data_IF_137345806057
#
_entry.id   IF_137345806057
#
_cell.length_a   1.000
_cell.length_b   1.000
_cell.length_c   1.000
_cell.angle_alpha   90.00
_cell.angle_beta   90.00
_cell.angle_gamma   90.00
#
_symmetry.space_group_name_H-M   'P 1'
#
loop_
_entity.id
_entity.type
_entity.pdbx_description
1 polymer ?
#
# COMPACT_ATOMS: atom_id res chain seq x y z
N UNK A 1 -21.44 0.62 1.43
CA UNK A 1 -21.56 2.05 0.71
C UNK A 1 -22.34 2.12 -0.42
N UNK A 2 -21.86 0.81 -1.48
CA UNK A 2 -22.30 0.41 -2.87
C UNK A 2 -23.95 0.86 -3.30
N UNK A 3 -24.87 -0.01 -2.15
CA UNK A 3 -25.76 -0.10 -2.63
C UNK A 3 -26.63 1.49 -2.23
N UNK A 4 -26.22 1.96 -1.50
CA UNK A 4 -26.45 3.93 -1.11
C UNK A 4 -26.55 4.42 -2.06
N UNK A 5 -25.06 4.62 -2.86
CA UNK A 5 -25.26 5.15 -3.82
C UNK A 5 -25.85 5.08 -4.96
N UNK A 6 -26.11 3.93 -5.10
CA UNK A 6 -27.07 3.23 -6.19
C UNK A 6 -28.72 3.79 -6.02
N UNK A 7 -29.31 3.56 -4.97
CA UNK A 7 -30.15 4.16 -4.27
C UNK A 7 -30.54 5.79 -4.39
N UNK A 8 -29.55 6.31 -3.66
CA UNK A 8 -29.81 8.04 -3.57
C UNK A 8 -29.29 8.35 -5.41
N UNK A 9 -28.63 7.53 -6.28
CA UNK A 9 -28.95 8.35 -7.78
C UNK A 9 -30.18 8.25 -8.33
N UNK A 10 -30.40 6.86 -8.02
CA UNK A 10 -31.83 6.20 -8.79
C UNK A 10 -32.60 6.84 -8.10
N UNK A 11 -32.97 7.09 -6.97
CA UNK A 11 -34.15 7.67 -6.44
C UNK A 11 -34.32 9.45 -7.32
N UNK A 12 -32.90 10.00 -7.09
CA UNK A 12 -33.19 12.03 -7.38
C UNK A 12 -32.42 11.75 -8.78
N UNK A 13 -32.79 10.66 -9.94
CA UNK A 13 -32.36 10.94 -11.20
C UNK A 13 -32.73 11.72 -12.40
N UNK A 14 -33.53 12.84 -11.74
CA UNK A 14 -33.94 13.84 -13.04
C UNK A 14 -34.01 14.81 -11.80
N UNK A 15 -33.50 15.01 -10.42
CA UNK A 15 -33.43 16.19 -9.65
C UNK A 15 -32.31 16.49 -9.38
N UNK A 16 -31.84 17.18 -10.69
CA UNK A 16 -30.29 18.07 -10.25
C UNK A 16 -30.41 18.03 -11.75
N UNK A 17 -31.31 18.90 -12.66
CA UNK A 17 -31.33 19.27 -14.23
C UNK A 17 -29.65 20.46 -14.39
N UNK A 18 -29.44 21.34 -13.50
CA UNK A 18 -28.04 21.94 -13.23
C UNK A 18 -26.79 21.08 -13.85
N UNK A 19 -26.59 19.79 -13.20
CA UNK A 19 -25.63 19.04 -13.78
C UNK A 19 -26.43 17.32 -13.57
N UNK A 20 -26.56 16.96 -14.79
CA UNK A 20 -27.14 15.44 -14.72
C UNK A 20 -26.59 14.70 -14.96
N UNK A 21 -25.07 14.58 -14.74
CA UNK A 21 -24.28 13.50 -14.93
C UNK A 21 -23.92 12.95 -13.09
N UNK A 22 -24.05 14.33 -12.13
CA UNK A 22 -23.81 13.49 -10.41
C UNK A 22 -24.81 12.36 -10.63
N UNK A 23 -26.26 12.24 -10.82
CA UNK A 23 -26.68 11.16 -10.73
C UNK A 23 -26.32 9.21 -10.93
N UNK A 24 -26.01 9.75 -12.34
CA UNK A 24 -25.54 8.71 -13.24
C UNK A 24 -23.87 8.50 -12.69
N UNK A 25 -22.86 9.33 -12.11
CA UNK A 25 -22.42 9.35 -11.48
C UNK A 25 -22.12 8.04 -10.13
N UNK A 26 -23.13 8.47 -9.38
CA UNK A 26 -23.08 8.06 -8.57
C UNK A 26 -23.94 6.11 -8.24
N UNK A 27 -24.31 6.16 -9.65
CA UNK A 27 -24.96 4.95 -9.85
C UNK A 27 -24.05 3.83 -10.23
N UNK A 28 -23.09 4.81 -11.32
CA UNK A 28 -21.79 3.84 -11.77
C UNK A 28 -20.75 3.53 -11.15
N UNK A 29 -20.66 4.58 -10.16
CA UNK A 29 -19.40 4.20 -8.92
C UNK A 29 -20.33 3.19 -7.92
N UNK A 30 -21.02 3.18 -7.59
CA UNK A 30 -21.57 2.33 -6.70
C UNK A 30 -21.83 0.65 -7.58
N UNK A 31 -22.47 0.48 -8.98
CA UNK A 31 -22.28 -0.38 -10.06
C UNK A 31 -21.00 -1.24 -9.60
N UNK A 32 -19.83 -0.51 -10.36
CA UNK A 32 -18.92 -1.49 -9.88
C UNK A 32 -18.10 -1.89 -8.74
N UNK A 33 -18.20 -0.94 -7.50
CA UNK A 33 -18.41 -1.54 -6.48
C UNK A 33 -18.78 -2.50 -5.71
N UNK A 34 -19.70 -2.79 -6.43
CA UNK A 34 -20.22 -4.44 -6.11
C UNK A 34 -19.87 -5.34 -6.59
N UNK A 35 -19.65 -4.61 -8.64
CA UNK A 35 -18.96 -5.69 -8.45
C UNK A 35 -17.48 -6.27 -8.47
N UNK A 36 -16.78 -5.35 -8.05
CA UNK A 36 -15.38 -5.43 -7.32
C UNK A 36 -15.52 -6.51 -5.88
N UNK A 37 -16.43 -5.86 -5.06
CA UNK A 37 -16.87 -7.35 -4.15
C UNK A 37 -16.62 -8.51 -4.31
N UNK A 38 -17.73 -8.42 -5.42
CA UNK A 38 -18.08 -9.97 -5.90
C UNK A 38 -16.47 -10.58 -6.75
N UNK A 39 -15.93 -9.63 -7.56
CA UNK A 39 -14.82 -9.99 -7.86
C UNK A 39 -13.54 -10.73 -6.61
N UNK A 40 -13.56 -9.45 -5.72
CA UNK A 40 -13.08 -10.05 -4.78
C UNK A 40 -13.23 -11.60 -3.90
N UNK A 41 -14.54 -11.50 -3.63
CA UNK A 41 -14.83 -12.70 -3.45
C UNK A 41 -14.70 -13.96 -3.99
N UNK A 42 -14.82 -13.68 -5.04
CA UNK A 42 -14.42 -14.67 -6.70
C UNK A 42 -12.89 -15.29 -6.26
N UNK A 43 -12.06 -14.02 -6.30
CA UNK A 43 -10.83 -14.22 -6.34
C UNK A 43 -10.10 -14.90 -5.46
N UNK A 44 -10.72 -15.29 -4.01
CA UNK A 44 -9.88 -15.56 -2.85
C UNK A 44 -10.71 -17.43 -2.69
N UNK A 45 -11.47 -17.67 -4.09
CA UNK A 45 -11.81 -18.99 -4.43
C UNK A 45 -11.29 -19.90 -5.03
N UNK A 46 -10.28 -18.56 -5.51
CA UNK A 46 -9.98 -19.47 -7.04
C UNK A 46 -8.16 -19.69 -6.47
N UNK A 47 -8.18 -21.35 -7.11
CA UNK A 47 -6.65 -21.75 -6.32
C UNK A 47 -5.93 -20.69 -7.88
N UNK A 48 -4.48 -20.89 -7.69
CA UNK A 48 -3.51 -20.48 -8.96
C UNK A 48 -3.50 -20.50 -10.31
N UNK A 49 -3.68 -20.46 -11.05
CA UNK A 49 -4.02 -20.68 -12.84
C UNK A 49 -4.59 -19.49 -13.27
N UNK A 50 -5.28 -19.88 -14.46
CA UNK A 50 -5.77 -18.77 -15.75
C UNK A 50 -6.51 -18.01 -15.09
N UNK A 51 -7.48 -18.81 -14.13
CA UNK A 51 -8.95 -18.46 -13.85
C UNK A 51 -8.39 -17.10 -13.00
N UNK A 52 -7.64 -16.95 -12.21
CA UNK A 52 -7.03 -16.54 -11.19
C UNK A 52 -6.69 -15.00 -12.08
N UNK A 53 -5.96 -15.39 -12.75
CA UNK A 53 -4.93 -14.27 -13.81
C UNK A 53 -6.10 -12.83 -14.56
N UNK A 54 -7.18 -13.56 -15.49
CA UNK A 54 -8.47 -13.35 -16.14
C UNK A 54 -9.37 -12.25 -14.75
N UNK A 55 -9.14 -13.03 -13.54
CA UNK A 55 -9.85 -12.38 -12.58
C UNK A 55 -9.53 -10.88 -11.82
N UNK A 56 -8.04 -11.17 -11.24
CA UNK A 56 -6.97 -10.14 -11.91
C UNK A 56 -7.26 -8.90 -12.73
N UNK A 57 -7.18 -9.75 -13.78
CA UNK A 57 -7.29 -8.67 -15.18
C UNK A 57 -8.67 -7.49 -15.24
N UNK A 58 -9.47 -8.45 -14.83
CA UNK A 58 -10.70 -7.34 -14.41
C UNK A 58 -10.83 -6.82 -13.42
N UNK A 59 -10.31 -7.23 -12.19
CA UNK A 59 -10.05 -6.26 -11.04
C UNK A 59 -9.55 -4.94 -11.25
N UNK A 60 -8.04 -5.33 -12.38
CA UNK A 60 -7.32 -4.24 -12.41
C UNK A 60 -7.99 -3.01 -13.59
N UNK A 61 -9.26 -3.42 -14.27
CA UNK A 61 -9.70 -2.86 -15.21
C UNK A 61 -10.88 -1.85 -14.63
N UNK A 62 -11.27 -2.28 -13.96
CA UNK A 62 -12.63 -1.89 -13.26
C UNK A 62 -12.02 -0.98 -12.31
N UNK A 63 -10.76 -0.98 -11.61
CA UNK A 63 -10.40 -0.14 -10.63
C UNK A 63 -10.03 1.05 -11.59
N UNK A 64 -9.18 0.63 -12.27
CA UNK A 64 -8.53 1.43 -13.25
C UNK A 64 -9.69 2.71 -14.20
N UNK A 65 -11.02 1.99 -14.29
CA UNK A 65 -12.18 2.72 -14.67
C UNK A 65 -12.93 3.48 -13.85
N UNK A 66 -12.77 2.66 -12.86
CA UNK A 66 -13.28 3.65 -11.20
C UNK A 66 -12.51 4.56 -10.72
N UNK A 67 -11.12 4.81 -11.12
CA UNK A 67 -10.35 5.87 -10.95
C UNK A 67 -10.48 7.14 -11.98
N UNK A 68 -10.70 6.40 -13.35
CA UNK A 68 -11.03 7.96 -13.95
C UNK A 68 -12.48 7.93 -13.96
N UNK A 69 -13.45 7.02 -13.23
CA UNK A 69 -15.19 7.81 -13.41
C UNK A 69 -14.84 8.79 -12.23
N UNK A 70 -14.29 8.55 -10.99
CA UNK A 70 -14.19 9.07 -9.68
C UNK A 70 -13.67 10.72 -10.24
N UNK A 71 -12.23 10.80 -11.37
CA UNK A 71 -11.56 11.94 -11.40
C UNK A 71 -12.81 12.49 -12.30
N UNK A 72 -13.40 12.55 -13.17
CA UNK A 72 -14.36 13.03 -13.86
C UNK A 72 -16.25 13.20 -12.85
N UNK A 73 -15.99 12.73 -12.02
CA UNK A 73 -17.37 12.80 -11.12
C UNK A 73 -16.89 14.25 -10.39
N UNK A 74 -15.73 14.18 -9.76
CA UNK A 74 -15.23 15.21 -9.21
C UNK A 74 -15.38 16.66 -9.51
N UNK A 75 -15.07 16.95 -11.07
CA UNK A 75 -15.58 17.49 -11.88
C UNK A 75 -16.67 18.28 -11.71
N UNK A 76 -17.70 17.04 -11.91
CA UNK A 76 -18.98 17.18 -11.74
C UNK A 76 -19.53 18.09 -10.68
N UNK A 77 -19.26 17.62 -9.53
CA UNK A 77 -19.88 17.92 -8.34
C UNK A 77 -19.26 19.02 -7.95
N UNK A 78 -17.82 19.51 -8.19
CA UNK A 78 -16.98 20.71 -7.64
C UNK A 78 -17.80 21.62 -9.06
N UNK A 79 -18.25 21.50 -10.26
CA UNK A 79 -18.52 22.42 -11.05
C UNK A 79 -19.46 23.21 -10.76
N UNK A 80 -20.29 22.99 -10.38
CA UNK A 80 -21.66 23.80 -9.70
C UNK A 80 -21.68 24.28 -8.27
N UNK A 81 -20.43 23.85 -7.11
CA UNK A 81 -20.31 24.52 -5.93
C UNK A 81 -20.08 26.23 -5.69
N UNK A 82 -20.97 26.77 -4.65
CA UNK A 82 -22.30 25.95 -4.05
C UNK A 82 -23.59 25.79 -4.95
N UNK A 83 -24.35 25.19 -5.07
CA UNK A 83 -25.58 24.76 -5.63
C UNK A 83 -26.10 25.32 -5.09
N UNK A 84 -27.58 25.69 -6.22
CA UNK A 84 -29.17 26.22 -5.66
C UNK A 84 -29.86 24.91 -5.35
N UNK A 85 -30.30 24.92 -4.37
CA UNK A 85 -31.33 23.89 -4.18
C UNK A 85 -32.68 24.54 -4.08
N UNK A 86 -32.85 25.76 -4.44
CA UNK A 86 -34.37 26.29 -4.62
C UNK A 86 -35.14 25.19 -5.92
N UNK A 87 -36.20 24.50 -5.93
CA UNK A 87 -36.88 23.71 -6.74
C UNK A 87 -37.50 24.88 -8.11
N UNK A 88 -37.79 25.70 -7.37
CA UNK A 88 -38.43 27.21 -7.96
C UNK A 88 -37.59 27.87 -8.97
N UNK A 89 -36.12 27.47 -8.93
CA UNK A 89 -35.26 27.75 -9.90
C UNK A 89 -35.14 27.02 -11.43
N UNK A 90 -36.54 27.33 -12.02
CA UNK A 90 -36.23 26.38 -13.32
C UNK A 90 -34.81 25.80 -13.42
N UNK A 91 -35.04 24.20 -14.23
CA UNK A 91 -33.67 24.40 -14.88
C UNK A 91 -31.83 24.67 -13.94
N UNK A 92 -31.84 25.41 -13.08
CA UNK A 92 -30.57 25.86 -12.48
C UNK A 92 -31.24 25.66 -10.93
N UNK A 93 -31.42 24.00 -10.49
CA UNK A 93 -31.36 23.64 -9.21
C UNK A 93 -30.86 22.54 -9.11
N UNK A 94 -30.10 22.00 -7.71
CA UNK A 94 -30.11 20.25 -7.32
C UNK A 94 -30.79 20.08 -6.29
N UNK A 95 -30.87 18.55 -6.21
CA UNK A 95 -31.58 17.93 -4.57
C UNK A 95 -30.51 18.55 -4.11
N UNK A 96 -30.93 18.66 -2.96
CA UNK A 96 -29.67 18.95 -1.50
C UNK A 96 -29.45 17.33 -0.98
N UNK A 97 -29.86 16.36 -1.04
CA UNK A 97 -29.43 15.15 -0.29
C UNK A 97 -28.24 14.69 -1.46
N UNK A 98 -29.04 14.58 -2.75
CA UNK A 98 -28.00 14.23 -3.51
C UNK A 98 -26.81 14.50 -3.96
N UNK A 99 -27.03 16.12 -3.94
CA UNK A 99 -25.77 16.71 -4.00
C UNK A 99 -24.82 16.78 -2.63
N UNK A 100 -24.91 16.53 -1.36
CA UNK A 100 -24.48 16.60 -0.27
C UNK A 100 -23.42 15.44 0.06
N UNK A 101 -24.71 14.38 -0.32
CA UNK A 101 -24.03 12.54 -0.30
C UNK A 101 -22.96 12.91 -1.54
N UNK A 102 -23.07 13.07 -3.09
CA UNK A 102 -22.30 13.03 -3.46
C UNK A 102 -21.09 13.74 -3.37
N UNK A 103 -21.02 15.11 -2.68
CA UNK A 103 -19.83 15.98 -2.11
C UNK A 103 -19.20 15.37 -0.95
N UNK A 104 -20.11 14.26 -0.35
CA UNK A 104 -19.55 14.12 1.29
C UNK A 104 -18.59 12.61 0.47
N UNK A 105 -19.00 12.15 -0.68
CA UNK A 105 -18.61 11.17 -0.57
C UNK A 105 -17.14 11.01 -1.34
N UNK A 106 -16.97 12.15 -2.51
CA UNK A 106 -15.88 12.61 -2.73
C UNK A 106 -14.88 13.05 -1.75
N UNK A 107 -15.08 13.28 -1.31
CA UNK A 107 -14.33 13.99 0.40
C UNK A 107 -13.72 12.69 0.71
N UNK A 108 -14.42 11.54 1.48
CA UNK A 108 -14.31 10.56 2.20
C UNK A 108 -13.40 9.60 1.07
N UNK A 109 -13.92 9.57 -0.56
CA UNK A 109 -12.74 9.13 -1.19
C UNK A 109 -11.62 9.55 -1.09
N UNK A 110 -10.74 10.72 -1.17
CA UNK A 110 -10.01 11.14 -1.51
C UNK A 110 -9.56 11.35 0.19
N UNK A 111 -9.93 11.45 1.13
CA UNK A 111 -9.02 11.32 2.58
C UNK A 111 -9.05 9.81 2.67
N UNK A 112 -9.79 8.81 2.30
CA UNK A 112 -9.60 7.32 2.08
C UNK A 112 -7.89 7.25 1.61
N UNK A 113 -8.43 7.46 0.02
CA UNK A 113 -6.60 7.64 -0.49
C UNK A 113 -5.69 7.95 0.30
N UNK A 114 -5.65 9.38 0.41
CA UNK A 114 -4.46 9.73 1.75
C UNK A 114 -4.14 8.95 2.80
N UNK A 115 -4.95 8.23 3.66
CA UNK A 115 -5.01 7.47 4.75
C UNK A 115 -4.32 5.85 3.87
N UNK A 116 -4.67 5.50 3.41
CA UNK A 116 -4.39 4.14 2.20
C UNK A 116 -2.86 4.09 1.42
N UNK A 117 -2.38 4.86 1.16
CA UNK A 117 -0.91 4.97 0.74
C UNK A 117 -0.02 4.86 1.78
N UNK A 118 0.57 3.83 1.84
CA UNK A 118 1.73 3.59 2.84
C UNK A 118 2.45 4.62 2.92
N UNK A 119 2.35 5.42 4.11
CA UNK A 119 2.84 6.81 3.57
C UNK A 119 4.40 6.98 4.11
N UNK A 120 5.36 6.59 3.25
CA UNK A 120 6.73 6.77 3.53
C UNK A 120 6.76 6.80 5.48
N UNK A 121 6.48 7.99 5.90
CA UNK A 121 6.89 8.25 7.06
C UNK A 121 6.22 7.07 7.98
N UNK A 122 5.18 6.22 8.28
CA UNK A 122 5.01 5.56 9.00
C UNK A 122 5.89 4.21 8.91
N UNK A 123 6.76 4.24 7.69
CA UNK A 123 7.60 2.70 7.65
C UNK A 123 8.96 3.49 8.25
N UNK A 124 9.35 4.64 8.51
CA UNK A 124 10.26 5.43 9.47
C UNK A 124 9.77 4.96 10.97
N UNK A 125 8.35 5.51 11.17
CA UNK A 125 8.06 5.69 12.46
C UNK A 125 7.99 4.43 13.30
N UNK A 126 7.36 3.29 12.64
CA UNK A 126 7.78 1.86 13.07
C UNK A 126 8.83 1.37 12.72
N UNK A 127 9.97 1.74 12.35
CA UNK A 127 11.31 1.84 12.20
C UNK A 127 11.94 1.99 13.21
N UNK A 128 11.77 3.62 13.63
CA UNK A 128 12.19 4.23 14.96
C UNK A 128 11.53 3.55 16.05
N UNK A 129 10.38 2.92 16.19
CA UNK A 129 9.23 2.36 17.12
C UNK A 129 10.88 0.80 17.47
N UNK A 130 11.04 -0.01 16.98
CA UNK A 130 11.71 -1.12 16.63
C UNK A 130 12.82 -1.18 17.66
N UNK A 131 13.12 -0.26 17.36
CA UNK A 131 14.98 0.39 17.74
C UNK A 131 14.70 -0.10 19.01
N UNK A 132 13.74 0.77 19.90
CA UNK A 132 13.33 0.45 21.33
C UNK A 132 12.89 -0.44 22.15
N UNK A 133 12.78 -1.73 21.05
CA UNK A 133 12.32 -3.03 21.40
C UNK A 133 13.84 -3.88 21.31
N UNK A 134 15.05 -3.58 21.32
CA UNK A 134 16.68 -4.22 20.51
C UNK A 134 16.80 -4.48 21.62
N UNK A 135 17.49 -5.72 22.13
CA UNK A 135 17.86 -6.74 22.95
C UNK A 135 19.66 -6.38 22.73
N UNK A 136 20.02 -5.51 23.50
CA UNK A 136 21.67 -5.50 23.13
C UNK A 136 22.66 -4.86 24.28
N UNK A 137 22.42 -5.91 25.26
CA UNK A 137 22.55 -5.85 26.70
C UNK A 137 24.36 -5.66 26.31
N UNK A 138 24.94 -6.21 25.54
CA UNK A 138 26.79 -6.42 25.36
C UNK A 138 27.19 -5.14 24.30
N UNK A 139 26.68 -5.05 23.38
CA UNK A 139 26.56 -3.30 22.49
C UNK A 139 26.37 -2.51 22.57
N UNK A 140 25.42 -2.28 23.58
CA UNK A 140 24.55 -1.12 24.10
C UNK A 140 24.12 -0.56 22.98
N UNK A 141 24.02 -1.46 21.50
CA UNK A 141 23.67 -0.76 20.00
C UNK A 141 22.68 -0.56 19.80
N UNK A 142 21.28 -0.18 19.78
CA UNK A 142 19.93 -0.68 19.01
C UNK A 142 19.55 -0.08 18.43
N UNK A 143 19.31 -1.35 17.08
CA UNK A 143 19.30 -1.37 16.30
C UNK A 143 17.50 -1.18 15.53
N UNK A 144 16.47 -0.71 15.03
CA UNK A 144 15.35 -1.33 14.69
C UNK A 144 15.16 -1.54 12.92
N UNK A 145 14.62 -2.04 12.31
CA UNK A 145 14.00 -2.24 10.68
C UNK A 145 12.45 -2.70 11.02
N UNK A 146 12.17 -2.05 9.99
CA UNK A 146 10.82 -2.55 9.11
C UNK A 146 10.71 -2.60 7.39
N UNK A 147 9.73 -3.62 7.28
CA UNK A 147 9.90 -4.18 6.20
C UNK A 147 8.48 -3.75 5.57
N UNK A 148 8.65 -3.13 4.62
CA UNK A 148 7.02 -3.47 3.39
C UNK A 148 6.86 -4.43 2.61
N UNK A 149 5.46 -5.43 3.09
CA UNK A 149 5.51 -6.00 2.43
C UNK A 149 4.48 -5.48 0.85
N UNK A 150 4.76 -6.30 -0.02
CA UNK A 150 3.91 -5.87 -1.51
C UNK A 150 2.41 -6.06 -1.44
N UNK A 151 1.82 -6.64 -0.13
CA UNK A 151 0.44 -6.17 0.12
C UNK A 151 0.22 -5.09 1.10
N UNK A 152 1.09 -4.13 1.51
CA UNK A 152 1.39 -3.29 2.16
C UNK A 152 0.88 -2.86 3.75
N UNK A 153 1.55 -4.54 4.73
CA UNK A 153 1.57 -4.57 5.56
C UNK A 153 2.82 -4.06 6.06
N UNK A 154 3.53 -3.45 7.58
CA UNK A 154 4.61 -3.09 8.05
C UNK A 154 4.89 -4.03 9.32
N UNK A 155 6.15 -4.82 9.26
CA UNK A 155 6.50 -5.83 9.70
C UNK A 155 7.64 -5.20 10.05
N UNK A 156 7.88 -5.58 11.87
CA UNK A 156 9.28 -4.84 12.26
C UNK A 156 10.27 -5.99 12.62
N UNK A 157 11.07 -5.36 13.49
CA UNK A 157 11.98 -6.46 13.67
C UNK A 157 13.45 -5.56 14.51
N UNK A 158 14.13 -5.67 15.29
CA UNK A 158 15.28 -5.16 16.22
C UNK A 158 16.52 -6.29 16.61
N UNK A 159 17.38 -6.15 16.67
CA UNK A 159 18.82 -6.41 16.42
C UNK A 159 18.31 -7.01 18.51
N UNK A 160 18.77 -8.51 18.31
CA UNK A 160 18.37 -9.60 19.55
C UNK A 160 20.21 -9.85 19.64
N UNK A 161 20.73 -10.01 20.86
CA UNK A 161 22.17 -10.22 20.87
C UNK A 161 22.43 -11.51 22.28
N UNK A 162 23.42 -12.22 21.56
CA UNK A 162 23.80 -13.30 22.42
C UNK A 162 24.50 -13.59 23.33
N UNK A 163 25.12 -14.50 24.25
CA UNK A 163 26.46 -14.35 25.01
C UNK A 163 27.87 -14.55 23.65
N UNK A 164 27.32 -16.18 23.18
CA UNK A 164 27.86 -16.65 22.25
C UNK A 164 27.35 -15.55 20.63
N UNK A 165 28.69 -14.55 20.60
CA UNK A 165 28.24 -12.93 19.89
C UNK A 165 27.96 -13.56 18.23
N UNK A 166 28.27 -15.00 17.72
CA UNK A 166 28.17 -15.63 16.48
C UNK A 166 26.09 -15.54 15.75
N UNK A 167 25.66 -16.06 17.47
CA UNK A 167 24.46 -16.41 17.55
C UNK A 167 23.17 -14.99 17.66
N UNK A 168 23.87 -13.91 17.34
CA UNK A 168 23.35 -12.40 17.34
C UNK A 168 22.45 -12.28 15.82
N UNK A 169 21.43 -11.84 15.97
CA UNK A 169 20.29 -11.81 14.70
C UNK A 169 20.52 -10.22 15.02
N UNK A 170 20.54 -9.58 13.49
CA UNK A 170 20.51 -8.05 13.21
C UNK A 170 18.77 -7.49 12.93
N UNK A 171 18.23 -6.68 13.06
CA UNK A 171 16.85 -5.94 13.29
C UNK A 171 16.29 -6.29 11.85
N UNK A 172 16.96 -6.34 10.66
CA UNK A 172 16.73 -6.42 9.15
C UNK A 172 16.69 -8.12 8.97
N UNK A 173 17.20 -8.90 9.80
CA UNK A 173 16.77 -10.03 9.43
C UNK A 173 16.04 -10.66 10.57
N UNK A 174 15.91 -10.24 11.86
CA UNK A 174 14.33 -10.21 12.59
C UNK A 174 13.27 -9.84 12.07
N UNK A 175 13.15 -8.83 11.22
CA UNK A 175 12.08 -8.50 10.41
C UNK A 175 11.75 -9.05 9.17
N UNK A 176 12.56 -9.65 8.58
CA UNK A 176 12.58 -10.48 7.17
C UNK A 176 12.10 -11.85 7.49
N UNK A 177 12.83 -12.53 8.77
CA UNK A 177 12.28 -13.75 9.61
C UNK A 177 11.00 -13.84 9.81
N UNK A 178 10.33 -12.87 10.26
CA UNK A 178 8.85 -12.37 10.96
C UNK A 178 8.02 -12.33 9.83
N UNK A 179 8.50 -11.87 9.04
CA UNK A 179 7.58 -11.61 7.66
C UNK A 179 7.16 -13.01 7.24
N UNK A 180 8.12 -13.68 6.67
CA UNK A 180 8.10 -14.85 6.18
C UNK A 180 7.75 -15.71 7.01
N UNK A 181 7.72 -15.92 8.23
CA UNK A 181 6.71 -16.91 9.51
C UNK A 181 5.35 -16.25 9.10
N UNK A 182 5.00 -14.89 8.91
CA UNK A 182 3.60 -14.33 8.56
C UNK A 182 3.03 -14.61 7.40
N UNK A 183 3.79 -15.28 6.33
CA UNK A 183 3.13 -16.17 5.06
C UNK A 183 3.94 -15.11 4.38
N UNK A 184 4.40 -13.51 3.85
CA UNK A 184 4.41 -12.82 3.08
C UNK A 184 5.94 -13.07 2.95
N UNK A 185 6.19 -13.18 0.93
CA UNK A 185 7.06 -13.76 0.43
C UNK A 185 7.79 -12.28 -0.74
N UNK A 186 7.30 -11.63 -0.44
CA UNK A 186 7.44 -10.38 -1.73
C UNK A 186 7.18 -9.28 -0.89
N UNK A 187 7.92 -8.05 -1.20
CA UNK A 187 8.51 -7.33 -0.46
C UNK A 187 8.74 -5.59 -1.12
N UNK A 188 8.46 -4.74 -1.30
CA UNK A 188 8.82 -3.59 -1.72
C UNK A 188 10.29 -2.06 -0.57
N UNK A 189 9.97 -2.51 -0.07
CA UNK A 189 10.99 -1.57 0.53
C UNK A 189 11.52 -1.73 2.43
N UNK A 190 12.25 -1.37 2.91
CA UNK A 190 13.03 -1.55 4.60
C UNK A 190 13.54 -0.63 4.55
N UNK A 191 13.31 0.12 5.74
CA UNK A 191 13.63 1.12 6.71
C UNK A 191 14.73 0.53 7.41
N UNK A 192 15.92 1.47 7.75
CA UNK A 192 16.33 0.75 8.91
C UNK A 192 16.88 2.05 10.03
N UNK A 193 17.41 2.31 11.25
CA UNK A 193 17.90 2.70 12.05
C UNK A 193 18.86 2.20 13.41
N UNK A 194 19.84 3.30 13.73
CA UNK A 194 20.45 2.98 14.79
C UNK A 194 20.76 4.42 16.06
N UNK A 195 21.56 4.39 16.68
CA UNK A 195 21.68 5.33 17.56
C UNK A 195 22.49 6.76 16.59
N UNK A 196 23.50 6.17 15.55
CA UNK A 196 24.30 7.25 14.77
C UNK A 196 23.64 8.14 14.47
N UNK A 197 23.95 9.94 14.80
CA UNK A 197 23.35 10.97 14.70
C UNK A 197 23.81 11.51 12.99
N UNK A 198 25.07 11.53 13.23
CA UNK A 198 25.79 12.36 12.19
C UNK A 198 26.00 11.76 10.44
N UNK A 199 25.76 10.44 10.85
CA UNK A 199 25.44 9.37 9.32
C UNK A 199 24.77 8.73 9.31
N UNK A 200 24.66 8.39 7.81
CA UNK A 200 23.38 7.01 7.37
C UNK A 200 23.94 5.87 7.47
N UNK A 201 23.68 4.83 8.33
CA UNK A 201 24.29 3.37 8.40
C UNK A 201 23.27 2.60 8.08
N UNK A 202 23.91 2.03 6.60
CA UNK A 202 23.54 0.80 5.88
C UNK A 202 23.69 -0.61 6.70
N UNK A 203 22.57 -1.35 6.44
CA UNK A 203 22.41 -2.88 6.85
C UNK A 203 23.98 -3.48 6.30
N UNK A 204 24.43 -4.43 6.92
CA UNK A 204 25.60 -5.14 7.05
C UNK A 204 25.57 -6.70 5.93
N UNK A 205 26.43 -6.88 5.77
CA UNK A 205 26.56 -7.66 4.49
C UNK A 205 26.07 -8.71 4.72
N UNK A 206 25.64 -9.54 5.79
CA UNK A 206 24.69 -10.32 5.88
C UNK A 206 23.04 -10.20 5.63
N UNK A 207 23.06 -8.91 6.34
CA UNK A 207 21.59 -8.58 6.18
C UNK A 207 21.38 -8.46 4.88
N UNK A 208 22.02 -7.58 3.85
CA UNK A 208 22.08 -7.47 2.10
C UNK A 208 21.94 -8.90 1.46
N UNK A 209 22.59 -9.68 1.81
CA UNK A 209 22.93 -11.05 1.37
C UNK A 209 21.04 -11.68 1.47
N UNK A 210 20.89 -11.68 2.83
CA UNK A 210 18.88 -12.10 3.39
C UNK A 210 18.51 -11.27 2.35
N UNK A 211 18.45 -10.14 2.27
CA UNK A 211 17.46 -9.57 1.58
C UNK A 211 17.16 -9.87 -0.26
N UNK A 212 18.58 -10.25 -0.66
CA UNK A 212 18.82 -10.41 -1.89
C UNK A 212 18.05 -11.57 -2.78
N UNK A 213 17.75 -12.60 -0.94
CA UNK A 213 17.47 -14.02 -1.50
C UNK A 213 15.75 -13.78 -1.99
N UNK A 214 15.30 -12.76 -1.27
CA UNK A 214 13.84 -12.21 -1.90
C UNK A 214 13.86 -11.10 -3.09
N UNK A 215 14.69 -11.39 -3.42
CA UNK A 215 15.18 -10.20 -4.79
C UNK A 215 15.88 -9.22 -4.42
N UNK A 216 15.86 -8.76 -5.97
CA UNK A 216 17.37 -7.59 -6.11
C UNK A 216 16.70 -5.96 -5.65
N UNK A 217 15.73 -5.85 -6.11
CA UNK A 217 14.48 -4.54 -6.48
C UNK A 217 14.05 -4.22 -5.34
N UNK A 218 14.55 -3.66 -4.04
CA UNK A 218 14.97 -3.38 -2.79
C UNK A 218 14.76 -1.68 -2.75
N UNK A 219 13.65 -0.46 -2.27
CA UNK A 219 14.36 0.31 -1.94
C UNK A 219 14.87 0.06 -0.34
N UNK A 220 15.87 0.83 -0.08
CA UNK A 220 16.37 1.05 1.55
C UNK A 220 16.70 1.92 1.88
N UNK A 221 16.08 2.83 3.11
CA UNK A 221 16.04 3.76 3.44
C UNK A 221 16.55 3.64 4.52
N UNK A 222 17.98 3.99 4.64
CA UNK A 222 18.95 4.61 5.72
C UNK A 222 18.47 5.72 6.55
N UNK A 223 17.68 5.77 7.72
CA UNK A 223 17.13 6.77 8.67
C UNK A 223 18.08 6.92 10.06
N UNK A 224 18.06 7.86 10.65
CA UNK A 224 18.58 8.79 11.59
C UNK A 224 17.26 8.50 12.66
N UNK A 225 18.06 8.92 14.08
CA UNK A 225 17.12 8.86 14.87
C UNK A 225 16.26 10.35 14.81
N UNK A 226 16.61 11.35 14.06
CA UNK A 226 15.60 12.57 14.08
C UNK A 226 14.47 12.57 12.52
N UNK A 227 14.14 10.94 12.64
CA UNK A 227 13.45 10.66 10.80
C UNK A 227 14.16 11.01 10.27
N UNK A 228 15.31 11.74 9.79
CA UNK A 228 15.67 12.14 8.54
C UNK A 228 16.31 10.69 7.63
N UNK A 229 16.26 10.97 6.51
CA UNK A 229 16.88 9.69 5.84
C UNK A 229 17.49 9.68 4.61
N UNK A 230 18.41 8.87 3.94
CA UNK A 230 18.72 8.57 2.29
C UNK A 230 18.14 7.33 2.02
N UNK A 231 17.56 7.53 1.10
CA UNK A 231 17.30 6.26 0.10
C UNK A 231 18.62 5.95 -0.86
N UNK A 232 18.49 4.71 -0.68
CA UNK A 232 19.05 3.77 -1.93
C UNK A 232 18.50 2.50 -2.18
N UNK A 233 19.01 2.12 -2.94
CA UNK A 233 19.16 0.00 -3.45
C UNK A 233 20.04 -0.96 -2.70
N UNK A 234 19.20 -2.05 -3.12
CA UNK A 234 20.03 -3.35 -2.48
C UNK A 234 21.23 -3.73 -3.59
N UNK A 235 20.73 -3.31 -4.60
CA UNK A 235 21.86 -3.38 -5.60
C UNK A 235 23.01 -2.28 -5.65
N UNK A 236 22.97 -1.22 -4.98
CA UNK A 236 23.68 -0.12 -4.65
C UNK A 236 24.03 -0.56 -3.60
N UNK A 237 23.78 -1.34 -2.81
CA UNK A 237 24.56 -1.95 -1.15
C UNK A 237 25.37 -2.91 -1.69
N UNK A 238 24.54 -4.11 -2.56
CA UNK A 238 25.36 -4.98 -3.15
C UNK A 238 25.51 -5.31 -4.21
N UNK A 239 26.31 -5.12 -4.75
CA UNK A 239 26.66 -4.61 -6.47
C UNK A 239 27.39 -6.64 -6.59
N UNK A 240 26.32 -6.97 -7.72
CA UNK A 240 27.37 -8.06 -7.89
C UNK A 240 26.99 -9.28 -7.36
N UNK A 241 25.44 -9.24 -6.84
CA UNK A 241 25.62 -10.00 -5.21
C UNK A 241 25.11 -11.09 -5.85
N UNK A 242 25.52 -12.94 -5.24
CA UNK A 242 24.95 -14.30 -5.69
C UNK A 242 23.54 -14.38 -5.01
N UNK A 243 23.23 -14.86 -5.91
CA UNK A 243 21.40 -15.07 -5.68
C UNK A 243 21.02 -16.41 -6.03
N UNK A 244 20.11 -16.95 -5.67
CA UNK A 244 19.29 -18.21 -6.08
C UNK A 244 19.60 -18.73 -7.88
N UNK A 245 19.70 -17.79 -8.45
CA UNK A 245 19.97 -17.89 -10.04
C UNK A 245 21.54 -18.42 -10.62
N UNK A 246 22.23 -18.30 -9.30
CA UNK A 246 23.64 -19.18 -10.11
C UNK A 246 23.52 -20.49 -9.21
N UNK A 247 22.75 -20.72 -8.43
CA UNK A 247 22.53 -22.52 -7.94
C UNK A 247 21.81 -22.85 -9.53
N UNK A 248 21.55 -22.50 -9.98
CA UNK A 248 20.28 -23.19 -11.04
C UNK A 248 21.06 -23.83 -11.99
N UNK A 249 21.51 -24.72 -11.74
CA UNK A 249 22.59 -25.74 -12.99
C UNK A 249 21.60 -25.98 -14.13
N UNK A 250 21.62 -25.80 -15.37
CA UNK A 250 21.12 -26.69 -16.73
C UNK A 250 20.16 -27.58 -16.38
N UNK A 251 19.01 -27.86 -15.61
CA UNK A 251 17.87 -28.60 -15.74
C UNK A 251 16.80 -27.84 -15.19
N UNK A 252 15.60 -27.76 -16.76
CA UNK A 252 14.26 -28.10 -15.93
C UNK A 252 13.98 -27.72 -14.81
N UNK A 253 13.87 -26.70 -14.60
CA UNK A 253 13.47 -26.24 -12.94
C UNK A 253 12.62 -24.57 -13.39
N UNK A 254 11.78 -24.56 -14.11
CA UNK A 254 10.43 -23.48 -13.91
C UNK A 254 9.54 -24.48 -13.22
N UNK A 255 9.57 -23.49 -12.04
CA UNK A 255 8.38 -23.55 -10.47
C UNK A 255 8.80 -24.24 -9.12
N UNK A 256 10.10 -22.66 -8.88
CA UNK A 256 10.04 -22.43 -7.66
C UNK A 256 10.07 -20.81 -7.71
N UNK A 257 8.93 -20.81 -6.78
CA UNK A 257 8.42 -19.17 -6.70
C UNK A 257 7.74 -18.69 -7.73
#
# INVERSE_FOLDING_TARGET
>A
MPCHTISLGAMHYNECPIQPHIPIYLIIIGVCGLILLMLAYWKNTLSEGFWLQICLLCILSIVVFSVIWFLTGTVWVYSIYPPNYNSSAVGHYCQRTLYLFAFWFNILCFLSVLVTIPCFAELVAKCLQARGMAYCPYSQFPVGAAILTSGGAIITGCNVENASYGLTVCAERTAIQRAVAEGHRSFTAIAVTCDIKDSFVGPCGACRQVLMEFGSEWDIYLTKPDGSYKKTSLRELLPSAFSPAHLAKNSNYNNIF
#
